data_IF_066024736861
#
_entry.id   IF_066024736861
#
_cell.length_a   1.000
_cell.length_b   1.000
_cell.length_c   1.000
_cell.angle_alpha   90.00
_cell.angle_beta   90.00
_cell.angle_gamma   90.00
#
_symmetry.space_group_name_H-M   'P 1'
#
loop_
_entity.id
_entity.type
_entity.pdbx_description
1 polymer ?
#
# COMPACT_ATOMS: atom_id res chain seq x y z
N UNK A 1 -23.09 17.70 33.66
CA UNK A 1 -22.52 18.54 32.50
C UNK A 1 -21.18 17.87 32.37
N UNK A 2 -22.05 16.62 31.70
CA UNK A 2 -20.93 15.32 30.46
C UNK A 2 -20.00 16.09 30.06
N UNK A 3 -18.95 16.06 29.88
CA UNK A 3 -17.75 16.21 28.72
C UNK A 3 -17.90 15.37 27.26
N UNK A 4 -19.42 15.21 26.61
CA UNK A 4 -19.51 14.08 25.35
C UNK A 4 -18.14 15.27 24.86
N UNK A 5 -17.08 14.44 24.91
CA UNK A 5 -15.74 14.55 23.99
C UNK A 5 -16.46 14.70 22.10
N UNK A 6 -16.80 14.98 21.31
CA UNK A 6 -17.06 14.23 19.91
C UNK A 6 -16.33 13.51 19.60
N UNK A 7 -16.23 12.22 19.86
CA UNK A 7 -15.27 10.97 18.95
C UNK A 7 -15.20 11.45 17.57
N UNK A 8 -15.14 12.29 17.09
CA UNK A 8 -15.94 12.88 15.79
C UNK A 8 -14.42 13.33 14.87
N UNK A 9 -13.19 12.96 15.81
CA UNK A 9 -11.82 13.54 14.98
C UNK A 9 -11.32 12.31 14.72
N UNK A 10 -12.36 11.54 13.99
CA UNK A 10 -11.58 10.27 13.13
C UNK A 10 -11.99 10.90 11.55
N UNK A 11 -10.92 12.02 11.25
CA UNK A 11 -10.88 12.95 9.91
C UNK A 11 -11.40 11.56 9.00
N UNK A 12 -11.56 12.39 7.40
CA UNK A 12 -12.37 11.25 6.32
C UNK A 12 -11.43 9.78 6.45
N UNK A 13 -12.35 8.81 6.07
CA UNK A 13 -11.49 7.65 6.75
C UNK A 13 -10.63 7.21 5.04
N UNK A 14 -11.09 8.00 3.88
CA UNK A 14 -9.51 8.17 3.03
C UNK A 14 -8.66 8.72 3.05
N UNK A 15 -8.72 10.12 4.10
CA UNK A 15 -7.69 10.48 4.49
C UNK A 15 -6.42 9.99 5.12
N UNK A 16 -7.15 9.04 6.46
CA UNK A 16 -6.15 7.78 6.82
C UNK A 16 -5.91 6.93 6.13
N UNK A 17 -6.23 6.68 5.46
CA UNK A 17 -5.46 5.47 3.98
C UNK A 17 -4.40 6.03 3.25
N UNK A 18 -4.92 7.11 3.05
CA UNK A 18 -3.83 8.06 2.16
C UNK A 18 -2.82 8.42 3.15
N UNK A 19 -2.69 8.72 4.24
CA UNK A 19 -1.90 9.15 5.42
C UNK A 19 -0.74 7.43 5.66
N UNK A 20 -1.24 6.66 6.11
CA UNK A 20 -0.37 5.36 5.82
C UNK A 20 -0.11 5.00 4.84
N UNK A 21 -0.78 5.30 3.57
CA UNK A 21 0.28 4.58 2.22
C UNK A 21 1.29 5.62 2.02
N UNK A 22 1.27 7.23 2.35
CA UNK A 22 2.08 7.84 2.53
C UNK A 22 3.54 7.19 3.49
N UNK A 23 3.30 6.95 4.46
CA UNK A 23 4.46 6.26 5.51
C UNK A 23 4.70 5.04 4.97
N UNK A 24 3.69 4.24 4.48
CA UNK A 24 4.57 3.05 3.88
C UNK A 24 5.57 3.45 3.00
N UNK A 25 5.08 4.15 1.63
CA UNK A 25 5.76 4.88 1.10
C UNK A 25 7.35 5.24 1.49
N UNK A 26 6.98 6.29 2.34
CA UNK A 26 8.29 7.13 3.20
C UNK A 26 9.06 6.04 3.41
N UNK A 27 8.84 5.15 4.26
CA UNK A 27 9.50 3.65 4.92
C UNK A 27 9.90 2.78 3.76
N UNK A 28 9.52 2.93 2.75
CA UNK A 28 9.96 1.95 1.68
C UNK A 28 11.63 2.66 1.20
N UNK A 29 11.26 4.32 0.72
CA UNK A 29 12.52 5.12 0.79
C UNK A 29 13.79 5.33 1.37
N UNK A 30 13.62 5.19 2.85
CA UNK A 30 14.31 5.03 3.35
C UNK A 30 14.86 3.60 3.54
N UNK A 31 14.35 2.47 3.74
CA UNK A 31 14.78 1.27 3.24
C UNK A 31 15.29 0.88 2.49
N UNK A 32 14.85 1.65 0.84
CA UNK A 32 15.58 1.52 -0.32
C UNK A 32 17.21 2.28 0.09
N UNK A 33 17.06 3.39 0.34
CA UNK A 33 18.29 4.07 0.58
C UNK A 33 19.05 3.29 1.24
N UNK A 34 19.18 2.94 2.65
CA UNK A 34 19.79 2.17 2.96
C UNK A 34 20.63 1.28 2.77
N UNK A 35 19.64 -0.06 1.42
CA UNK A 35 20.05 -0.66 0.71
C UNK A 35 20.86 -0.17 -0.37
N UNK A 36 20.51 0.91 -0.59
CA UNK A 36 21.46 1.38 -1.41
C UNK A 36 23.42 1.88 -1.55
N UNK A 37 22.78 2.29 0.04
CA UNK A 37 24.54 3.26 0.75
C UNK A 37 25.44 1.87 1.04
N UNK A 38 23.85 0.60 1.46
CA UNK A 38 25.55 -0.50 2.27
C UNK A 38 25.58 -1.64 1.82
N UNK A 39 24.65 -1.83 0.67
CA UNK A 39 24.17 -3.49 -0.31
C UNK A 39 24.62 -3.16 -1.58
N UNK A 40 24.62 -1.56 -2.53
CA UNK A 40 24.74 -1.55 -3.78
C UNK A 40 23.30 -1.87 -4.33
N UNK A 41 22.65 -1.80 -3.87
CA UNK A 41 21.25 -2.29 -4.56
C UNK A 41 20.35 -0.87 -4.92
N UNK A 42 20.29 -0.43 -5.79
CA UNK A 42 19.76 0.77 -6.42
C UNK A 42 18.00 0.44 -6.52
N UNK A 43 17.86 -0.86 -7.04
CA UNK A 43 16.44 -0.75 -8.06
C UNK A 43 15.07 -0.68 -6.69
N UNK A 44 15.58 -0.66 -5.57
CA UNK A 44 14.64 -0.38 -4.00
C UNK A 44 13.89 0.98 -4.18
N UNK A 45 15.74 1.87 -4.16
CA UNK A 45 15.74 2.95 -4.13
C UNK A 45 15.09 3.85 -5.37
N UNK A 46 15.14 3.34 -6.45
CA UNK A 46 14.29 3.76 -7.78
C UNK A 46 13.14 3.58 -7.79
N UNK A 47 12.99 2.00 -7.55
CA UNK A 47 11.25 2.03 -7.60
C UNK A 47 10.38 3.07 -6.25
N UNK A 48 11.29 3.32 -5.06
CA UNK A 48 10.73 4.57 -3.95
C UNK A 48 10.55 5.50 -4.85
N UNK A 49 11.46 6.10 -5.60
CA UNK A 49 11.55 7.31 -6.05
C UNK A 49 10.51 7.47 -7.12
N UNK A 50 10.24 6.73 -7.86
CA UNK A 50 9.10 6.75 -9.18
C UNK A 50 7.81 6.96 -8.42
N UNK A 51 7.54 5.94 -7.22
CA UNK A 51 6.03 6.05 -6.80
C UNK A 51 6.00 7.63 -5.44
N UNK A 52 7.49 7.93 -5.49
CA UNK A 52 7.36 9.51 -4.90
C UNK A 52 6.92 10.14 -6.02
N UNK A 53 7.37 9.99 -7.22
CA UNK A 53 6.90 10.86 -7.75
C UNK A 53 5.28 11.52 -8.59
N UNK A 54 5.03 10.62 -8.58
CA UNK A 54 3.56 9.58 -9.00
C UNK A 54 3.03 9.15 -7.61
N UNK A 55 2.54 9.58 -6.94
CA UNK A 55 1.47 9.03 -5.28
C UNK A 55 0.22 8.35 -5.86
N UNK A 56 -0.39 8.69 -7.16
CA UNK A 56 -1.45 7.98 -7.49
C UNK A 56 -1.43 6.47 -7.79
N UNK A 57 -0.20 6.50 -8.17
CA UNK A 57 0.41 5.06 -8.97
C UNK A 57 0.48 3.82 -7.97
N UNK A 58 0.64 4.38 -6.72
CA UNK A 58 0.57 3.69 -5.39
C UNK A 58 -0.75 2.89 -5.00
N UNK A 59 -1.54 3.74 -5.48
CA UNK A 59 -3.22 3.38 -5.63
C UNK A 59 -3.59 2.77 -6.52
N UNK A 60 -3.19 2.75 -8.19
CA UNK A 60 -3.18 1.94 -8.41
C UNK A 60 -2.89 0.44 -8.71
N UNK A 61 -1.24 0.39 -8.19
CA UNK A 61 -1.09 -0.39 -8.12
C UNK A 61 -1.48 -1.59 -7.17
N UNK A 62 -2.08 -1.14 -5.99
CA UNK A 62 -2.93 -1.72 -5.03
C UNK A 62 -3.78 -2.26 -5.41
N UNK A 63 -4.60 -1.31 -6.38
CA UNK A 63 -5.85 -2.10 -6.79
C UNK A 63 -5.92 -3.09 -7.58
N UNK A 64 -4.44 -2.98 -8.24
CA UNK A 64 -4.14 -4.10 -9.88
C UNK A 64 -3.92 -5.26 -8.74
N UNK A 65 -3.12 -5.28 -7.64
CA UNK A 65 -2.65 -6.54 -6.61
C UNK A 65 -4.10 -6.87 -5.90
N UNK A 66 -5.14 -6.22 -5.57
CA UNK A 66 -5.97 -6.63 -4.95
C UNK A 66 -7.17 -7.46 -6.08
N UNK A 67 -6.91 -6.95 -7.07
CA UNK A 67 -7.81 -7.61 -7.69
C UNK A 67 -6.91 -8.82 -8.88
N UNK A 68 -5.96 -9.00 -8.56
CA UNK A 68 -5.16 -10.27 -9.02
C UNK A 68 -5.50 -11.17 -8.18
N UNK A 69 -4.69 -10.77 -6.33
CA UNK A 69 -5.43 -11.49 -5.39
C UNK A 69 -6.85 -12.32 -5.18
N UNK A 70 -7.94 -11.29 -5.74
CA UNK A 70 -8.68 -11.97 -5.75
C UNK A 70 -8.97 -12.99 -7.05
N UNK A 71 -8.32 -12.85 -8.25
CA UNK A 71 -8.60 -13.62 -9.03
C UNK A 71 -7.92 -15.12 -8.90
N UNK A 72 -6.65 -14.88 -8.40
CA UNK A 72 -5.94 -16.47 -7.63
C UNK A 72 -6.87 -17.22 -6.72
N UNK A 73 -7.39 -15.92 -6.32
CA UNK A 73 -8.40 -16.36 -4.49
C UNK A 73 -9.77 -17.57 -5.40
N UNK A 74 -10.39 -16.69 -6.48
CA UNK A 74 -11.52 -17.22 -7.16
C UNK A 74 -10.84 -18.66 -8.51
N UNK A 75 -9.59 -18.55 -9.05
CA UNK A 75 -9.33 -19.70 -9.47
C UNK A 75 -8.75 -20.62 -8.42
N UNK A 76 -8.47 -20.47 -7.40
CA UNK A 76 -8.19 -21.69 -6.19
C UNK A 76 -9.73 -22.34 -5.65
N UNK A 77 -10.73 -21.48 -5.49
CA UNK A 77 -12.12 -21.96 -5.12
C UNK A 77 -12.67 -22.91 -6.52
N UNK A 78 -12.78 -22.30 -7.61
CA UNK A 78 -12.57 -23.03 -8.60
C UNK A 78 -12.26 -24.37 -8.69
N UNK A 79 -10.79 -24.21 -8.66
CA UNK A 79 -10.08 -25.86 -8.49
C UNK A 79 -10.47 -26.48 -7.08
N UNK A 80 -11.33 -25.86 -5.97
CA UNK A 80 -11.21 -27.03 -5.06
C UNK A 80 -12.67 -27.56 -5.13
N UNK A 81 -14.05 -26.52 -5.90
CA UNK A 81 -14.91 -27.42 -6.59
C UNK A 81 -14.97 -28.11 -7.38
N UNK A 82 -14.16 -28.28 -8.05
CA UNK A 82 -13.99 -29.02 -9.05
C UNK A 82 -14.64 -28.65 -10.61
N UNK A 83 -14.43 -27.79 -11.11
CA UNK A 83 -14.85 -26.81 -11.89
C UNK A 83 -14.01 -26.50 -13.04
N UNK A 84 -12.80 -27.29 -12.87
CA UNK A 84 -11.71 -27.35 -13.82
C UNK A 84 -10.75 -28.65 -13.44
#
# INVERSE_FOLDING_TARGET
MDDIIPEHTAGPGKLRIFVSLLMLLVLMLVIGSILSAFYNIHWVEDLAMVLADHPFVIFEIAGLLAILSLLIKAISFANDEGLV
#
